data_IF_086229226386
#
_entry.id   IF_086229226386
#
_cell.length_a   1.000
_cell.length_b   1.000
_cell.length_c   1.000
_cell.angle_alpha   90.00
_cell.angle_beta   90.00
_cell.angle_gamma   90.00
#
_symmetry.space_group_name_H-M   'P 1'
#
loop_
_entity.id
_entity.type
_entity.pdbx_description
1 polymer ?
#
# COMPACT_ATOMS: atom_id res chain seq x y z
N UNK A 1 14.79 -19.28 -18.03
CA UNK A 1 13.61 -18.84 -18.59
C UNK A 1 12.44 -18.56 -17.41
N UNK A 2 12.08 -17.60 -16.97
CA UNK A 2 11.02 -17.57 -16.14
C UNK A 2 9.37 -17.36 -16.70
N UNK A 3 8.90 -18.15 -16.95
CA UNK A 3 7.29 -17.78 -17.23
C UNK A 3 6.29 -17.26 -16.37
N UNK A 4 5.43 -16.28 -16.64
CA UNK A 4 4.65 -15.72 -15.59
C UNK A 4 5.27 -15.30 -14.89
N UNK A 5 6.19 -14.36 -14.29
CA UNK A 5 7.36 -14.39 -13.34
C UNK A 5 6.89 -13.41 -12.30
N UNK A 6 5.69 -12.92 -12.74
CA UNK A 6 4.65 -12.01 -11.47
C UNK A 6 4.08 -13.36 -10.54
N UNK A 7 4.26 -14.37 -11.03
CA UNK A 7 3.24 -15.35 -9.71
C UNK A 7 5.23 -16.02 -8.79
N UNK A 8 6.15 -15.95 -9.00
CA UNK A 8 7.36 -15.94 -8.47
C UNK A 8 7.39 -14.94 -7.75
N UNK A 9 8.08 -15.17 -6.26
CA UNK A 9 8.58 -14.36 -5.01
C UNK A 9 9.64 -13.51 -5.59
N UNK A 10 9.87 -12.25 -4.98
CA UNK A 10 11.10 -11.87 -5.41
C UNK A 10 12.38 -12.47 -4.68
N UNK A 11 12.34 -13.09 -3.18
CA UNK A 11 13.52 -14.18 -2.95
C UNK A 11 13.89 -15.25 -3.78
N UNK A 12 13.26 -16.03 -4.21
CA UNK A 12 13.37 -16.64 -5.96
C UNK A 12 13.98 -16.36 -6.65
N UNK A 13 13.19 -15.40 -7.70
CA UNK A 13 13.34 -14.80 -8.84
C UNK A 13 14.86 -14.12 -8.35
N UNK A 14 15.15 -13.71 -7.50
CA UNK A 14 16.71 -12.53 -7.42
C UNK A 14 17.87 -13.73 -6.83
N UNK A 15 17.23 -15.27 -6.01
CA UNK A 15 17.94 -16.18 -6.31
C UNK A 15 18.85 -16.85 -7.62
N UNK A 16 17.57 -17.17 -8.49
CA UNK A 16 17.45 -17.60 -9.76
C UNK A 16 18.52 -16.50 -10.91
N UNK A 17 18.32 -15.20 -10.63
CA UNK A 17 19.11 -14.45 -11.12
C UNK A 17 20.83 -14.26 -10.96
N UNK A 18 20.83 -14.47 -9.71
CA UNK A 18 22.11 -14.57 -8.78
C UNK A 18 22.97 -15.75 -9.41
N UNK A 19 22.42 -16.91 -9.95
CA UNK A 19 22.86 -18.04 -10.14
C UNK A 19 23.09 -18.16 -12.33
N UNK A 20 22.21 -17.40 -12.36
CA UNK A 20 22.61 -17.34 -14.22
C UNK A 20 23.76 -16.46 -14.48
N UNK A 21 24.29 -17.21 -15.29
CA UNK A 21 25.42 -16.81 -15.90
C UNK A 21 25.29 -15.81 -17.26
N UNK A 22 24.68 -16.01 -17.92
CA UNK A 22 24.30 -15.47 -18.82
C UNK A 22 23.23 -14.44 -19.45
N UNK A 23 22.02 -15.19 -19.76
CA UNK A 23 20.79 -14.15 -19.72
C UNK A 23 19.48 -14.61 -19.03
N UNK A 24 19.13 -13.92 -18.43
CA UNK A 24 17.13 -14.17 -17.96
C UNK A 24 16.36 -13.68 -18.73
N UNK A 25 15.31 -14.51 -19.10
CA UNK A 25 14.16 -14.03 -19.69
C UNK A 25 13.22 -14.28 -18.52
N UNK A 26 12.35 -12.94 -18.23
CA UNK A 26 10.88 -13.32 -18.21
C UNK A 26 10.17 -12.77 -18.74
N UNK A 27 8.77 -13.49 -18.78
CA UNK A 27 7.57 -13.10 -18.99
C UNK A 27 6.37 -13.02 -18.16
N UNK A 28 5.65 -12.05 -18.85
CA UNK A 28 4.41 -11.66 -17.70
C UNK A 28 3.48 -10.84 -18.12
N UNK A 29 2.08 -11.18 -17.49
CA UNK A 29 1.21 -10.12 -18.04
C UNK A 29 1.08 -8.74 -16.85
N UNK A 30 0.98 -8.02 -17.16
CA UNK A 30 1.60 -6.62 -15.97
C UNK A 30 -0.14 -6.71 -15.47
N UNK A 31 -0.76 -7.39 -15.38
CA UNK A 31 -1.67 -7.27 -14.18
C UNK A 31 -1.69 -6.28 -12.60
N UNK A 32 -0.66 -6.21 -12.12
CA UNK A 32 -0.13 -5.61 -11.10
C UNK A 32 1.16 -5.43 -11.25
N UNK A 33 1.83 -4.43 -10.42
CA UNK A 33 3.04 -4.20 -9.59
C UNK A 33 3.50 -5.03 -9.05
N UNK A 34 4.98 -5.80 -9.66
CA UNK A 34 5.76 -6.67 -8.67
C UNK A 34 7.18 -6.35 -9.23
N UNK A 35 7.88 -7.41 -8.44
CA UNK A 35 9.32 -7.16 -8.45
C UNK A 35 10.10 -6.84 -9.25
N UNK A 36 9.63 -7.18 -10.69
CA UNK A 36 10.02 -6.60 -11.68
C UNK A 36 10.24 -5.13 -11.94
N UNK A 37 9.14 -4.71 -11.52
CA UNK A 37 8.91 -3.16 -11.40
C UNK A 37 9.24 -2.30 -10.41
N UNK A 38 9.52 -3.20 -9.14
CA UNK A 38 10.44 -2.46 -7.84
C UNK A 38 11.54 -2.30 -7.82
N UNK A 39 12.24 -4.03 -8.49
CA UNK A 39 13.79 -4.19 -8.21
C UNK A 39 14.51 -3.81 -9.32
N UNK A 40 13.91 -4.36 -10.50
CA UNK A 40 14.34 -4.46 -11.59
C UNK A 40 14.65 -3.08 -12.79
N UNK A 41 13.00 -2.62 -13.21
CA UNK A 41 13.32 -1.80 -14.24
C UNK A 41 13.16 -0.60 -13.69
N UNK A 42 14.47 0.48 -14.12
CA UNK A 42 14.63 1.47 -13.92
C UNK A 42 15.74 1.60 -13.19
N UNK A 43 15.78 0.24 -11.96
CA UNK A 43 17.11 0.28 -11.09
C UNK A 43 18.19 -0.62 -11.56
N UNK A 44 18.69 -1.34 -13.33
CA UNK A 44 19.47 -1.99 -13.51
C UNK A 44 19.67 -1.23 -14.82
N UNK A 45 20.89 -1.19 -15.12
CA UNK A 45 21.31 -0.84 -16.19
C UNK A 45 21.55 -1.83 -17.52
N UNK A 46 21.72 -3.12 -17.07
CA UNK A 46 21.67 -4.22 -17.78
C UNK A 46 20.19 -5.01 -18.15
N UNK A 47 18.90 -4.47 -18.50
CA UNK A 47 17.64 -4.85 -18.32
C UNK A 47 17.52 -4.15 -19.71
N UNK A 48 16.99 -4.78 -20.81
CA UNK A 48 16.35 -4.72 -21.96
C UNK A 48 14.31 -5.08 -21.62
N UNK A 49 13.66 -4.12 -21.62
CA UNK A 49 12.47 -4.42 -21.57
C UNK A 49 11.55 -4.33 -23.02
N UNK A 50 11.14 -4.74 -23.26
CA UNK A 50 9.77 -5.06 -24.99
C UNK A 50 8.40 -5.64 -24.27
N UNK A 51 8.04 -4.56 -24.78
CA UNK A 51 6.10 -4.43 -25.07
C UNK A 51 5.35 -5.55 -25.68
N UNK A 52 5.19 -6.72 -25.52
CA UNK A 52 4.80 -7.00 -26.75
C UNK A 52 2.59 -7.07 -26.56
N UNK A 53 1.98 -6.72 -27.88
CA UNK A 53 0.41 -6.68 -27.52
C UNK A 53 -0.27 -7.84 -28.23
N UNK A 54 -1.37 -8.09 -28.03
CA UNK A 54 -2.02 -9.25 -29.42
C UNK A 54 -1.36 -8.84 -30.57
N UNK A 55 -1.01 -7.51 -30.69
CA UNK A 55 -1.05 -7.18 -32.48
C UNK A 55 -0.05 -7.88 -32.67
N UNK A 56 1.04 -7.10 -32.14
CA UNK A 56 2.47 -8.48 -32.84
C UNK A 56 2.21 -9.93 -32.71
N UNK A 57 1.44 -10.70 -32.22
CA UNK A 57 1.24 -12.34 -32.63
C UNK A 57 0.94 -12.65 -33.86
N UNK A 58 1.86 -12.77 -34.66
CA UNK A 58 1.42 -13.16 -36.12
C UNK A 58 0.51 -14.67 -36.27
N UNK A 59 1.18 -15.96 -35.00
CA UNK A 59 0.61 -17.12 -34.80
C UNK A 59 -0.85 -16.83 -34.21
N UNK A 60 -1.65 -15.59 -33.83
CA UNK A 60 -2.59 -15.49 -33.05
C UNK A 60 -4.22 -15.53 -34.47
N UNK A 61 -4.79 -16.44 -33.85
CA UNK A 61 -6.24 -16.79 -35.41
C UNK A 61 -6.74 -15.67 -35.09
N UNK A 62 -7.10 -15.64 -36.01
CA UNK A 62 -8.26 -14.61 -36.31
C UNK A 62 -9.90 -14.09 -35.31
N UNK A 63 -10.06 -15.78 -35.01
CA UNK A 63 -11.26 -16.13 -33.37
C UNK A 63 -10.55 -15.43 -32.45
N UNK A 64 -9.29 -15.87 -31.90
CA UNK A 64 -9.00 -15.50 -30.36
C UNK A 64 -8.78 -13.72 -30.79
N UNK A 65 -8.23 -13.19 -31.91
CA UNK A 65 -7.94 -12.12 -31.86
C UNK A 65 -9.26 -11.32 -31.60
N UNK A 66 -10.95 -11.56 -32.56
CA UNK A 66 -12.38 -11.41 -32.07
C UNK A 66 -12.70 -11.39 -30.93
N UNK A 67 -11.49 -12.59 -30.17
CA UNK A 67 -12.22 -12.69 -28.75
C UNK A 67 -11.64 -11.53 -27.95
N UNK A 68 -10.52 -11.16 -28.14
CA UNK A 68 -9.53 -10.63 -27.19
C UNK A 68 -10.14 -8.71 -27.31
N UNK A 69 -10.80 -8.49 -28.58
CA UNK A 69 -10.98 -7.95 -28.99
C UNK A 69 -12.81 -7.11 -28.92
N UNK A 70 -13.52 -7.71 -28.54
CA UNK A 70 -14.59 -8.13 -27.87
C UNK A 70 -14.77 -7.92 -26.56
N UNK A 71 -13.76 -7.39 -25.73
CA UNK A 71 -13.54 -7.00 -24.61
C UNK A 71 -12.95 -5.79 -24.26
N UNK A 72 -12.75 -5.06 -25.50
CA UNK A 72 -12.44 -3.81 -25.37
C UNK A 72 -12.84 -2.75 -24.78
N UNK A 73 -14.02 -2.84 -24.28
CA UNK A 73 -15.41 -2.23 -23.37
C UNK A 73 -15.03 -2.59 -21.97
N UNK A 74 -14.04 -3.74 -21.61
CA UNK A 74 -13.75 -3.90 -20.24
C UNK A 74 -12.02 -3.01 -20.09
N UNK A 75 -12.28 -1.63 -19.68
CA UNK A 75 -11.01 -1.12 -19.78
C UNK A 75 -9.76 -1.31 -19.01
N UNK A 76 -10.22 -2.70 -17.94
CA UNK A 76 -8.59 -3.60 -17.20
C UNK A 76 -8.40 -4.32 -17.77
N UNK A 77 -9.16 -4.93 -18.59
CA UNK A 77 -9.09 -5.98 -19.40
C UNK A 77 -8.08 -5.64 -20.30
N UNK A 78 -8.68 -4.15 -21.23
CA UNK A 78 -7.97 -4.06 -22.49
C UNK A 78 -6.71 -3.27 -22.09
N UNK A 79 -6.54 -2.82 -21.35
CA UNK A 79 -5.46 -1.63 -20.40
C UNK A 79 -4.20 -2.96 -20.62
N UNK A 80 -4.19 -4.24 -19.69
CA UNK A 80 -3.52 -5.05 -19.29
C UNK A 80 -3.28 -6.42 -20.88
N UNK A 81 -4.31 -6.61 -21.60
CA UNK A 81 -4.07 -8.08 -22.43
C UNK A 81 -4.56 -7.20 -23.47
N UNK A 82 -5.06 -6.11 -24.16
CA UNK A 82 -4.98 -4.99 -25.19
C UNK A 82 -3.69 -4.36 -25.37
N UNK A 83 -2.92 -3.53 -24.30
CA UNK A 83 -2.36 -2.08 -24.35
C UNK A 83 -1.16 -2.73 -24.00
N UNK A 84 -0.96 -3.99 -23.23
CA UNK A 84 0.24 -4.15 -22.36
C UNK A 84 0.30 -3.88 -21.43
N UNK A 85 -0.31 -2.69 -20.92
CA UNK A 85 0.30 -1.75 -20.06
C UNK A 85 0.02 -2.34 -18.37
N UNK A 86 0.71 -1.38 -17.73
CA UNK A 86 0.31 -1.82 -16.26
C UNK A 86 -0.88 -2.02 -15.62
N UNK A 87 -2.12 -2.79 -15.01
CA UNK A 87 -2.86 -3.43 -14.61
C UNK A 87 -3.11 -2.19 -13.24
N UNK A 88 -4.14 -1.91 -13.35
CA UNK A 88 -4.23 -1.34 -11.90
C UNK A 88 -5.51 -2.61 -10.97
N UNK A 89 -4.76 -3.24 -9.44
CA UNK A 89 -5.68 -3.81 -8.71
C UNK A 89 -6.68 -3.42 -8.03
N UNK A 90 -7.82 -4.43 -8.80
CA UNK A 90 -9.41 -4.11 -8.72
C UNK A 90 -9.68 -4.06 -7.37
N UNK A 91 -10.31 -2.70 -7.05
CA UNK A 91 -10.78 -2.76 -5.37
C UNK A 91 -9.48 -1.83 -5.00
N UNK A 92 -8.58 -1.33 -5.19
CA UNK A 92 -7.49 -0.55 -4.64
C UNK A 92 -8.24 0.04 -3.92
N UNK A 93 -7.46 0.47 -2.31
CA UNK A 93 -8.05 1.30 -1.29
C UNK A 93 -8.34 2.63 -1.50
N UNK A 94 -7.03 3.02 -1.99
CA UNK A 94 -6.33 4.47 -1.77
C UNK A 94 -5.85 4.69 -3.15
N UNK A 95 -6.91 5.61 -3.86
CA UNK A 95 -6.79 5.65 -5.63
C UNK A 95 -6.80 7.20 -5.53
N UNK A 96 -5.92 7.88 -6.30
CA UNK A 96 -6.19 9.90 -6.65
C UNK A 96 -4.40 10.01 -5.42
N UNK A 97 -3.84 9.40 -5.15
CA UNK A 97 -3.24 10.19 -4.20
C UNK A 97 -2.06 10.67 -5.16
N UNK A 98 -1.62 12.17 -5.03
CA UNK A 98 -0.22 12.49 -5.95
C UNK A 98 0.78 12.26 -5.48
N UNK A 99 1.99 12.46 -6.15
CA UNK A 99 3.24 12.46 -5.83
C UNK A 99 3.66 13.65 -6.11
N UNK A 100 4.56 14.24 -5.09
CA UNK A 100 5.10 15.70 -5.02
C UNK A 100 6.15 15.73 -4.56
N UNK A 101 7.63 16.17 -5.41
CA UNK A 101 8.58 15.95 -5.39
C UNK A 101 9.35 16.85 -3.31
N UNK A 102 8.54 17.19 -3.20
CA UNK A 102 8.88 17.84 -1.72
C UNK A 102 7.83 18.15 -1.00
N UNK A 103 7.86 18.58 0.26
CA UNK A 103 7.40 19.00 1.45
C UNK A 103 6.56 20.62 1.07
N UNK A 104 5.35 21.52 0.96
CA UNK A 104 5.61 22.49 0.20
C UNK A 104 5.57 23.17 1.76
N UNK A 105 6.73 24.33 1.24
CA UNK A 105 6.95 25.30 2.47
C UNK A 105 6.22 25.47 3.68
N UNK A 106 4.65 26.14 3.09
CA UNK A 106 3.42 26.44 3.93
C UNK A 106 2.85 25.22 4.50
N UNK A 107 3.46 23.90 4.50
CA UNK A 107 2.90 22.89 5.17
C UNK A 107 3.26 22.64 6.68
N UNK A 108 2.31 22.64 7.78
CA UNK A 108 2.00 22.52 8.59
C UNK A 108 2.12 20.67 9.11
N UNK A 109 3.31 20.63 10.07
CA UNK A 109 3.30 19.00 10.64
C UNK A 109 2.22 19.26 11.59
N UNK A 110 1.39 18.14 11.63
CA UNK A 110 0.41 17.70 12.41
C UNK A 110 0.33 16.57 13.65
N UNK A 111 1.09 15.34 13.05
CA UNK A 111 1.29 14.34 13.73
C UNK A 111 2.07 13.13 12.46
N UNK A 112 2.68 12.00 13.76
CA UNK A 112 3.33 11.29 13.42
C UNK A 112 2.31 9.75 13.60
N UNK A 113 2.80 9.01 12.82
CA UNK A 113 1.78 7.54 12.99
C UNK A 113 2.96 6.78 12.85
N UNK A 114 3.00 6.41 13.34
CA UNK A 114 3.81 5.10 14.04
C UNK A 114 3.13 3.39 13.95
N UNK A 115 2.97 2.55 13.12
CA UNK A 115 2.85 1.06 13.23
C UNK A 115 4.26 0.43 13.72
N UNK A 116 4.64 0.11 14.48
CA UNK A 116 5.08 -1.08 14.88
C UNK A 116 5.08 -2.05 14.08
N UNK A 117 6.78 -2.47 13.62
CA UNK A 117 6.52 -4.14 12.93
C UNK A 117 7.07 -5.79 14.10
N UNK A 118 6.61 -6.34 13.89
CA UNK A 118 7.85 -7.66 14.44
C UNK A 118 7.97 -8.38 12.78
N UNK A 119 8.94 -8.34 13.03
CA UNK A 119 9.30 -9.97 11.76
C UNK A 119 8.33 -10.94 11.72
N UNK A 120 8.29 -11.51 10.06
CA UNK A 120 8.47 -10.72 9.08
C UNK A 120 7.83 -8.99 8.71
N UNK A 121 7.20 -8.60 9.48
CA UNK A 121 6.15 -7.33 9.39
C UNK A 121 7.52 -6.39 9.09
N UNK A 122 7.20 -5.12 8.22
CA UNK A 122 8.19 -4.10 9.15
C UNK A 122 7.48 -2.97 9.68
N UNK A 123 7.98 -2.13 9.93
CA UNK A 123 7.96 -1.22 11.19
C UNK A 123 7.49 0.32 10.01
N UNK A 124 7.01 1.00 9.87
CA UNK A 124 6.44 1.95 9.41
C UNK A 124 5.89 3.30 10.20
N UNK A 125 6.84 4.42 9.78
CA UNK A 125 6.97 5.36 10.86
C UNK A 125 6.56 6.62 9.36
N UNK A 126 5.40 7.55 9.64
CA UNK A 126 5.46 8.54 8.57
C UNK A 126 4.75 9.94 9.10
N UNK A 127 5.20 10.86 8.89
CA UNK A 127 4.70 12.43 8.70
C UNK A 127 4.06 12.86 8.20
N UNK A 128 2.48 13.16 9.06
CA UNK A 128 1.64 14.10 8.67
C UNK A 128 1.58 15.36 8.86
N UNK A 129 1.28 16.01 7.18
CA UNK A 129 1.67 17.56 7.45
C UNK A 129 0.02 18.19 6.63
N UNK A 130 -0.65 19.24 7.54
CA UNK A 130 -1.49 19.65 6.62
C UNK A 130 -1.85 20.77 5.81
N UNK A 131 -2.09 20.52 4.13
CA UNK A 131 -1.73 21.60 3.25
C UNK A 131 -2.78 22.21 2.54
N UNK A 132 -3.20 23.50 2.00
CA UNK A 132 -4.29 23.61 1.29
C UNK A 132 -5.23 22.79 1.17
N UNK A 133 -6.20 22.59 2.48
CA UNK A 133 -6.91 21.52 2.66
C UNK A 133 -7.06 20.15 2.24
N UNK A 134 -5.97 19.43 2.15
CA UNK A 134 -5.35 18.08 2.26
C UNK A 134 -4.16 17.77 3.46
N UNK A 135 -3.55 16.38 2.91
CA UNK A 135 -2.43 16.12 3.85
C UNK A 135 -1.44 15.72 2.79
N UNK A 136 0.14 16.10 3.32
CA UNK A 136 1.20 15.66 3.08
C UNK A 136 1.85 14.87 3.49
N UNK A 137 2.06 13.58 3.18
CA UNK A 137 2.38 12.40 3.63
C UNK A 137 4.11 12.27 3.38
N UNK A 138 5.09 11.95 4.18
CA UNK A 138 6.52 11.66 3.92
C UNK A 138 6.74 10.32 5.37
N UNK A 139 7.43 9.54 4.61
CA UNK A 139 8.12 8.27 4.88
C UNK A 139 9.30 8.97 5.76
N UNK A 140 9.24 8.60 7.07
CA UNK A 140 10.37 8.61 7.91
C UNK A 140 11.40 7.44 7.87
N UNK A 141 10.39 6.52 8.62
CA UNK A 141 11.44 4.75 8.63
C UNK A 141 10.18 3.53 8.31
N UNK A 142 11.17 3.04 7.33
CA UNK A 142 10.39 1.64 7.36
C UNK A 142 11.27 0.85 7.27
N UNK A 143 11.27 -0.37 7.80
CA UNK A 143 12.17 -1.93 7.65
C UNK A 143 11.67 -2.62 9.18
N UNK A 144 12.67 -3.53 8.55
CA UNK A 144 12.27 -4.54 9.80
C UNK A 144 13.72 -4.20 10.44
N UNK A 145 13.19 -4.79 11.98
CA UNK A 145 14.67 -5.01 13.45
C UNK A 145 15.14 -3.21 13.64
N UNK A 146 14.10 -2.45 13.25
CA UNK A 146 13.94 -1.54 13.76
C UNK A 146 14.01 -1.15 15.63
N UNK A 147 14.54 -1.08 16.48
CA UNK A 147 14.66 -0.80 18.00
C UNK A 147 13.90 0.92 18.35
N UNK A 148 13.35 0.44 19.52
CA UNK A 148 12.87 1.72 20.18
C UNK A 148 13.80 2.99 20.57
N UNK A 149 14.98 2.62 20.85
CA UNK A 149 15.94 3.74 21.19
C UNK A 149 16.00 4.43 19.13
N UNK A 150 16.16 3.86 18.70
CA UNK A 150 16.52 4.32 17.11
C UNK A 150 15.35 4.88 16.35
N UNK A 151 13.99 4.87 16.69
CA UNK A 151 12.64 5.08 16.66
C UNK A 151 12.78 6.40 17.73
N UNK A 152 13.05 6.20 18.64
CA UNK A 152 13.37 7.61 19.35
C UNK A 152 14.04 8.51 19.15
N UNK A 153 15.36 8.31 18.74
CA UNK A 153 16.47 9.31 18.33
C UNK A 153 16.37 9.84 17.12
N UNK A 154 15.32 9.45 16.01
CA UNK A 154 14.98 9.85 14.60
C UNK A 154 13.69 10.93 15.46
N UNK A 155 13.09 10.48 15.84
CA UNK A 155 11.58 11.77 16.23
C UNK A 155 12.09 12.97 17.15
N UNK A 156 13.38 12.85 18.05
CA UNK A 156 13.75 13.69 18.42
C UNK A 156 14.83 14.69 17.52
N UNK A 157 15.08 14.25 16.57
CA UNK A 157 15.83 15.23 15.49
C UNK A 157 14.85 15.80 14.61
N UNK A 158 13.79 15.28 14.30
CA UNK A 158 12.99 15.64 13.50
C UNK A 158 12.01 16.97 14.74
N UNK A 159 11.45 17.69 13.56
CA UNK A 159 10.03 18.52 13.94
C UNK A 159 9.42 18.03 15.58
N UNK A 160 8.83 18.75 16.81
CA UNK A 160 8.06 18.03 17.57
C UNK A 160 6.32 18.29 17.22
N UNK A 161 6.01 16.83 17.33
CA UNK A 161 4.89 16.60 16.96
C UNK A 161 4.20 15.73 18.08
N UNK A 162 3.02 15.44 18.03
CA UNK A 162 2.43 14.11 18.90
C UNK A 162 2.37 13.04 18.43
N UNK A 163 3.56 11.99 18.55
CA UNK A 163 3.33 10.64 17.89
C UNK A 163 2.19 9.97 18.20
N UNK A 164 1.39 9.29 16.87
CA UNK A 164 0.41 8.28 17.20
C UNK A 164 0.61 6.83 16.92
N UNK A 165 0.42 5.86 17.76
CA UNK A 165 1.42 5.05 17.56
C UNK A 165 0.00 3.73 17.76
N UNK A 166 0.83 2.54 17.30
CA UNK A 166 -0.52 1.19 17.21
C UNK A 166 -0.82 1.02 18.94
N UNK A 167 -1.56 0.84 19.40
CA UNK A 167 -2.20 0.60 20.90
C UNK A 167 -1.63 -0.87 21.42
N UNK A 168 -1.38 -1.55 20.55
CA UNK A 168 -1.05 -3.46 20.54
C UNK A 168 0.19 -3.85 21.36
N UNK A 169 0.73 -2.15 21.58
CA UNK A 169 2.18 -2.08 21.83
C UNK A 169 2.61 -1.41 22.86
N UNK A 170 1.82 -1.21 24.27
CA UNK A 170 1.78 -0.46 25.16
C UNK A 170 3.46 -0.60 25.67
N UNK A 171 4.03 -1.19 25.90
CA UNK A 171 5.26 -1.22 26.54
C UNK A 171 6.15 -0.36 25.59
N UNK A 172 6.23 -0.80 24.28
CA UNK A 172 7.47 0.43 23.20
C UNK A 172 6.71 1.54 23.34
N UNK A 173 5.56 1.83 23.13
CA UNK A 173 4.82 3.14 23.60
C UNK A 173 5.67 3.29 24.39
N UNK A 174 6.04 2.94 26.28
CA UNK A 174 5.96 3.33 27.41
C UNK A 174 7.46 3.54 27.36
N UNK A 175 8.42 2.72 26.46
CA UNK A 175 10.08 3.20 26.65
C UNK A 175 9.77 4.30 25.83
N UNK A 176 9.64 4.40 24.68
CA UNK A 176 9.88 4.93 23.52
C UNK A 176 9.16 6.76 24.65
N UNK A 177 8.28 7.06 25.16
CA UNK A 177 7.71 7.84 26.01
C UNK A 177 8.94 8.19 27.38
N UNK A 178 9.60 7.28 27.58
CA UNK A 178 10.89 7.60 28.24
C UNK A 178 12.25 8.17 27.88
N UNK A 179 12.37 7.95 26.60
CA UNK A 179 13.78 9.06 26.23
C UNK A 179 12.75 10.21 25.60
N UNK A 180 11.79 10.69 26.30
CA UNK A 180 11.10 12.37 25.93
C UNK A 180 10.51 12.19 24.77
N UNK A 181 10.12 11.15 23.98
CA UNK A 181 9.03 11.30 22.81
C UNK A 181 7.21 11.61 23.36
N UNK A 182 6.93 12.58 22.55
CA UNK A 182 5.65 13.37 22.91
C UNK A 182 4.88 11.87 22.22
N UNK A 183 4.46 10.42 22.31
CA UNK A 183 3.86 9.40 21.49
C UNK A 183 2.48 8.93 22.95
N UNK A 184 1.18 8.55 22.40
CA UNK A 184 0.04 7.55 22.88
C UNK A 184 -0.06 6.93 21.51
N UNK A 185 -1.04 5.44 22.33
CA UNK A 185 -1.47 4.87 21.63
C UNK A 185 -2.75 5.09 20.96
N UNK A 186 -3.35 4.85 19.56
CA UNK A 186 -4.28 5.20 19.10
C UNK A 186 -5.39 4.33 19.61
N UNK A 187 -6.42 4.85 19.82
CA UNK A 187 -7.69 4.29 19.77
C UNK A 187 -8.40 3.34 19.17
N UNK A 188 -8.32 1.71 19.65
CA UNK A 188 -9.34 0.87 18.87
C UNK A 188 -10.31 0.68 19.48
N UNK A 189 -11.37 0.80 18.37
CA UNK A 189 -12.93 0.10 18.57
C UNK A 189 -13.54 -1.19 17.73
N UNK A 190 -14.27 -1.29 17.80
CA UNK A 190 -15.12 -2.10 16.94
C UNK A 190 -15.05 -1.70 15.26
N UNK A 191 -15.04 -2.05 14.33
CA UNK A 191 -14.73 -1.50 13.06
C UNK A 191 -14.03 -0.75 12.79
N UNK A 192 -12.85 0.18 13.62
CA UNK A 192 -11.89 1.26 14.11
C UNK A 192 -11.16 1.13 12.44
N UNK A 193 -10.18 -0.41 12.47
CA UNK A 193 -9.76 -0.42 10.75
C UNK A 193 -10.79 0.38 9.61
N UNK A 194 -12.03 0.02 9.48
CA UNK A 194 -12.79 0.18 8.27
C UNK A 194 -12.85 1.52 8.25
N UNK A 195 -13.20 2.03 9.90
CA UNK A 195 -13.55 3.70 9.88
C UNK A 195 -12.75 4.22 9.63
N UNK A 196 -11.33 3.78 9.98
CA UNK A 196 -10.38 4.34 9.42
C UNK A 196 -10.07 4.63 7.99
N UNK A 197 -10.29 3.48 7.46
CA UNK A 197 -9.68 3.49 6.08
C UNK A 197 -10.39 4.59 5.02
N UNK A 198 -11.77 4.81 5.72
CA UNK A 198 -12.89 5.39 4.90
C UNK A 198 -12.44 6.79 5.41
N UNK A 199 -11.42 7.39 6.54
CA UNK A 199 -11.63 8.10 6.85
C UNK A 199 -10.19 9.02 6.31
N UNK A 200 -9.35 8.14 5.68
CA UNK A 200 -8.33 8.59 4.93
C UNK A 200 -8.56 8.75 3.43
N UNK A 201 -9.70 7.79 3.21
CA UNK A 201 -10.19 7.94 1.42
C UNK A 201 -10.97 8.80 1.16
N UNK A 202 -11.49 9.77 2.03
CA UNK A 202 -11.98 10.90 2.14
C UNK A 202 -11.56 12.57 2.24
N UNK A 203 -9.64 11.71 2.45
CA UNK A 203 -9.26 13.39 2.47
C UNK A 203 -8.27 13.05 1.07
N UNK A 204 -7.74 14.87 0.36
CA UNK A 204 -6.95 14.84 -0.09
C UNK A 204 -5.78 14.47 -0.11
N UNK A 205 -4.84 13.41 -0.84
CA UNK A 205 -3.76 12.93 0.08
C UNK A 205 -2.59 13.52 -0.98
N UNK A 206 -1.57 13.88 -0.54
CA UNK A 206 -0.33 13.90 -1.75
C UNK A 206 0.81 13.30 -0.90
N UNK A 207 1.55 12.46 -1.40
CA UNK A 207 2.94 11.84 -1.18
C UNK A 207 4.52 12.10 -1.46
N UNK A 208 5.13 12.44 -0.25
CA UNK A 208 6.36 12.75 -1.26
C UNK A 208 7.45 11.52 -2.26
N UNK A 209 8.12 12.12 -3.02
CA UNK A 209 8.57 10.97 -3.91
C UNK A 209 9.73 10.21 -3.77
N UNK A 210 10.23 10.67 -2.41
CA UNK A 210 10.89 9.81 -1.73
C UNK A 210 10.41 9.01 -0.72
N UNK A 211 9.44 9.06 -0.56
CA UNK A 211 8.29 7.95 0.24
C UNK A 211 7.85 6.77 -0.70
N UNK A 212 9.29 5.94 -0.69
CA UNK A 212 9.06 4.46 -1.45
C UNK A 212 8.25 3.82 -1.15
N UNK A 213 8.03 3.32 -0.05
CA UNK A 213 7.52 2.25 0.46
C UNK A 213 6.19 2.25 0.90
N UNK A 214 5.62 3.73 1.53
CA UNK A 214 4.62 4.47 1.31
C UNK A 214 3.50 4.23 0.09
N UNK A 215 4.21 4.69 -0.71
CA UNK A 215 3.95 4.71 -2.57
C UNK A 215 3.50 3.20 -2.84
N UNK A 216 4.34 2.28 -2.89
CA UNK A 216 4.29 0.86 -2.99
C UNK A 216 3.03 0.54 -2.02
N UNK A 217 3.24 0.52 -0.69
CA UNK A 217 1.77 -0.07 -0.30
C UNK A 217 0.31 0.29 -0.65
N UNK A 218 0.28 1.67 -1.01
CA UNK A 218 -0.80 2.49 -1.02
C UNK A 218 -1.29 1.68 -2.34
N UNK A 219 0.00 1.91 -3.80
CA UNK A 219 -0.57 0.53 -4.58
C UNK A 219 -1.47 -0.50 -4.72
N UNK A 220 -0.88 -1.25 -3.83
CA UNK A 220 -0.90 -2.65 -3.38
C UNK A 220 -1.90 -2.82 -2.18
N UNK A 221 -2.32 -1.78 -1.94
CA UNK A 221 -3.57 -1.66 -0.85
C UNK A 221 -4.75 -1.70 -1.07
N UNK A 222 -5.75 -3.03 -1.22
CA UNK A 222 -6.75 -3.59 -2.07
C UNK A 222 -7.97 -4.08 -0.90
N UNK A 223 -9.38 -4.18 -1.83
CA UNK A 223 -10.80 -4.50 -0.78
C UNK A 223 -10.16 -6.55 -1.17
N UNK A 224 -10.25 -6.94 -0.08
CA UNK A 224 -10.42 -8.54 -0.10
C UNK A 224 -11.76 -9.09 -0.42
N UNK A 225 -11.35 -9.75 -1.64
CA UNK A 225 -12.75 -10.68 -2.45
C UNK A 225 -12.48 -11.79 -2.22
N UNK A 226 -13.58 -12.46 -1.99
CA UNK A 226 -13.95 -13.71 -1.58
C UNK A 226 -14.02 -14.26 -2.65
N UNK A 227 -13.05 -15.53 -2.93
CA UNK A 227 -12.69 -16.29 -4.04
C UNK A 227 -13.96 -17.03 -4.77
N UNK A 228 -14.96 -17.27 -3.87
CA UNK A 228 -16.44 -17.94 -4.45
C UNK A 228 -17.02 -17.44 -4.90
N UNK A 229 -17.51 -16.19 -4.46
CA UNK A 229 -18.61 -15.06 -4.48
C UNK A 229 -17.79 -14.20 -5.54
N UNK A 230 -16.95 -13.89 -5.68
CA UNK A 230 -16.01 -12.38 -6.43
C UNK A 230 -16.80 -11.19 -5.76
N UNK A 231 -16.99 -11.63 -4.51
CA UNK A 231 -17.59 -10.10 -4.23
C UNK A 231 -16.30 -9.86 -2.72
N UNK A 232 -16.73 -8.14 -2.92
CA UNK A 232 -15.80 -7.53 -1.85
C UNK A 232 -16.42 -8.07 -0.35
N UNK A 233 -14.92 -8.46 0.32
CA UNK A 233 -15.73 -8.78 1.83
C UNK A 233 -15.59 -7.54 2.64
N UNK A 234 -16.55 -7.08 2.84
CA UNK A 234 -16.49 -5.71 3.93
C UNK A 234 -15.94 -5.64 4.83
N UNK A 235 -14.85 -4.73 5.04
CA UNK A 235 -14.26 -4.42 5.96
C UNK A 235 -12.86 -5.18 5.97
N UNK A 236 -12.88 -6.11 5.45
CA UNK A 236 -11.16 -7.01 4.87
C UNK A 236 -11.12 -6.78 3.71
N UNK A 237 -9.06 -6.24 4.33
CA UNK A 237 -8.08 -5.65 3.55
C UNK A 237 -6.89 -6.60 3.18
N UNK A 238 -6.51 -6.78 1.50
CA UNK A 238 -5.25 -7.18 1.59
C UNK A 238 -4.27 -6.18 0.96
N UNK A 239 -2.96 -7.05 1.23
CA UNK A 239 -1.76 -6.29 0.30
C UNK A 239 -0.93 -6.37 1.90
N UNK A 240 0.22 -5.37 1.61
CA UNK A 240 1.18 -4.35 2.40
C UNK A 240 0.41 -3.03 2.77
N UNK A 241 0.11 -3.16 4.18
CA UNK A 241 -0.02 -1.94 4.72
C UNK A 241 0.36 -1.38 6.29
N UNK A 242 1.21 -1.79 6.34
CA UNK A 242 1.87 -1.44 7.52
C UNK A 242 2.32 0.12 8.02
N UNK A 243 2.82 0.73 7.38
CA UNK A 243 3.17 2.39 7.16
C UNK A 243 1.53 3.53 6.40
N UNK A 244 0.85 2.20 6.08
CA UNK A 244 -0.94 2.78 6.10
C UNK A 244 -1.61 2.51 6.80
N UNK A 245 -0.82 1.72 7.63
CA UNK A 245 -2.14 1.87 9.15
C UNK A 245 -0.95 2.93 10.10
N UNK A 246 -0.01 3.53 10.29
CA UNK A 246 0.43 4.89 10.97
C UNK A 246 0.01 6.13 10.21
N UNK A 247 -0.24 6.09 8.72
CA UNK A 247 -1.09 6.86 8.06
C UNK A 247 -2.36 6.92 9.15
N UNK A 248 -3.20 6.10 8.77
CA UNK A 248 -4.13 6.11 9.45
C UNK A 248 -4.58 5.90 10.95
N UNK A 249 -3.70 5.87 11.91
CA UNK A 249 -3.53 6.58 13.21
C UNK A 249 -3.27 7.54 13.08
N UNK A 250 -2.36 8.47 12.75
CA UNK A 250 -2.11 9.83 12.65
C UNK A 250 -3.10 10.66 11.80
N UNK A 251 -4.02 10.25 10.75
CA UNK A 251 -5.50 11.02 10.52
C UNK A 251 -6.61 10.67 11.18
N UNK A 252 -6.95 9.90 11.40
CA UNK A 252 -7.79 9.53 12.27
C UNK A 252 -7.56 10.49 13.69
N UNK A 253 -6.73 10.20 14.49
CA UNK A 253 -6.73 11.16 15.37
C UNK A 253 -6.74 12.82 15.69
N UNK A 254 -6.35 13.35 14.09
CA UNK A 254 -7.30 14.60 13.75
C UNK A 254 -8.49 15.27 13.67
N UNK A 255 -9.60 14.11 13.62
CA UNK A 255 -10.74 13.98 13.11
C UNK A 255 -11.67 14.07 14.23
N UNK A 256 -12.51 15.29 14.57
CA UNK A 256 -13.11 15.31 15.88
C UNK A 256 -13.95 14.06 16.44
N UNK A 257 -14.10 13.90 18.00
CA UNK A 257 -15.08 12.84 18.47
C UNK A 257 -16.77 12.06 17.41
N UNK A 258 -16.84 13.98 17.14
CA UNK A 258 -18.37 13.92 16.83
C UNK A 258 -18.63 13.50 15.71
N UNK A 259 -17.70 13.65 14.75
CA UNK A 259 -17.65 13.53 13.22
C UNK A 259 -17.60 11.48 13.18
N UNK A 260 -16.31 11.83 14.17
CA UNK A 260 -16.04 10.27 14.16
C UNK A 260 -17.32 9.31 14.40
N UNK A 261 -17.86 9.58 15.21
CA UNK A 261 -19.44 9.01 15.77
C UNK A 261 -20.30 8.51 14.41
N UNK A 262 -20.84 9.43 13.84
CA UNK A 262 -21.64 10.16 12.82
C UNK A 262 -21.28 9.25 11.59
N UNK A 263 -20.09 9.10 11.24
CA UNK A 263 -19.40 8.72 10.52
C UNK A 263 -19.78 6.91 10.19
N UNK A 264 -19.58 6.88 11.44
CA UNK A 264 -19.82 5.06 11.90
C UNK A 264 -20.90 4.75 11.66
N UNK A 265 -22.19 5.09 12.40
CA UNK A 265 -23.70 5.42 11.80
C UNK A 265 -24.06 5.08 10.34
N UNK A 266 -23.34 6.01 9.72
CA UNK A 266 -23.65 5.80 8.17
C UNK A 266 -23.18 4.59 7.45
N UNK A 267 -22.03 4.06 8.03
CA UNK A 267 -21.49 2.75 7.75
C UNK A 267 -22.21 1.21 7.71
N UNK A 268 -22.48 0.74 6.80
CA UNK A 268 -23.75 -0.46 6.34
C UNK A 268 -23.19 -1.60 7.56
N UNK A 269 -24.02 -2.19 7.98
CA UNK A 269 -23.53 -3.12 9.16
C UNK A 269 -22.52 -4.34 8.39
N UNK A 270 -21.54 -4.98 9.20
CA UNK A 270 -21.06 -5.75 8.51
C UNK A 270 -21.95 -7.12 8.66
N UNK A 271 -22.28 -7.85 7.33
CA UNK A 271 -22.77 -8.97 7.33
C UNK A 271 -22.22 -10.22 8.23
N UNK A 272 -22.71 -10.80 9.24
CA UNK A 272 -22.01 -11.91 10.14
C UNK A 272 -21.66 -12.72 8.83
N UNK A 273 -20.52 -13.31 8.98
CA UNK A 273 -19.58 -14.78 8.52
C UNK A 273 -20.59 -15.77 8.70
N UNK A 274 -21.34 -16.53 7.47
CA UNK A 274 -21.85 -17.79 8.18
C UNK A 274 -20.91 -18.68 7.94
N UNK A 275 -20.34 -18.69 8.96
CA UNK A 275 -19.69 -20.09 9.53
C UNK A 275 -19.98 -21.48 8.61
N UNK A 276 -19.36 -21.85 7.32
CA UNK A 276 -20.07 -23.26 6.60
C UNK A 276 -19.30 -24.43 7.58
N UNK A 277 -20.00 -25.03 8.16
CA UNK A 277 -19.75 -25.75 9.39
C UNK A 277 -18.61 -26.76 7.58
N UNK A 278 -18.05 -27.48 8.43
CA UNK A 278 -16.87 -28.27 8.00
C UNK A 278 -17.70 -29.82 7.94
N UNK A 279 -18.39 -30.34 6.92
CA UNK A 279 -18.59 -31.98 6.35
C UNK A 279 -17.40 -32.39 6.28
#
# INVERSE_FOLDING_TARGET
FMNEGNWLPWNIAEQLILRTREVVWVDYNPVAEFWMHTEILGKRDDVESLKLTYLDNEGLSKAERLEIEARRNNPRFWRVYGEGELGEIEGRIYTGWQIIEEIPHEARLERYGLNFGYFPHPLGLVAVYYYNGGYVLDEILYGNYIDNPTIAGTLKNLPPALVIADSAEPKSIAEIRGFGVNIIGTEKGKDSKRYGVKTVQAQRISVTSRSINLIRESRNYYQLIDRRTNLPVMGEYDGDYFILDGVRYAICSLIPIIQRKEMLMQMPPISPRTRANPI
#
